data_IF_234860588029
#
_entry.id   IF_234860588029
#
_cell.length_a   1.000
_cell.length_b   1.000
_cell.length_c   1.000
_cell.angle_alpha   90.00
_cell.angle_beta   90.00
_cell.angle_gamma   90.00
#
_symmetry.space_group_name_H-M   'P 1'
#
loop_
_entity.id
_entity.type
_entity.pdbx_description
1 polymer ?
#
# COMPACT_ATOMS: atom_id res chain seq x y z
N UNK A 1 2.37 21.85 -20.22
CA UNK A 1 1.47 21.03 -19.58
C UNK A 1 2.13 19.57 -19.19
N UNK A 2 1.89 19.17 -17.82
CA UNK A 2 2.55 17.78 -17.95
C UNK A 2 1.52 16.72 -17.78
N UNK A 3 1.63 15.75 -19.02
CA UNK A 3 0.86 14.45 -19.10
C UNK A 3 0.76 14.08 -17.81
N UNK A 4 -0.21 13.71 -17.43
CA UNK A 4 -0.34 12.87 -15.86
C UNK A 4 0.25 11.43 -16.26
N UNK A 5 0.87 10.44 -16.16
CA UNK A 5 0.63 9.07 -16.33
C UNK A 5 -0.39 8.98 -15.65
N UNK A 6 -1.08 7.84 -16.67
CA UNK A 6 -2.11 6.54 -16.30
C UNK A 6 -1.57 5.55 -16.46
N UNK A 7 -1.50 4.57 -15.36
CA UNK A 7 -1.37 3.42 -15.19
C UNK A 7 -2.59 2.69 -14.54
N UNK A 8 -2.81 1.34 -14.94
CA UNK A 8 -3.46 0.32 -14.74
C UNK A 8 -3.63 0.29 -13.24
N UNK A 9 -4.91 -0.39 -12.40
CA UNK A 9 -5.15 -0.65 -11.19
C UNK A 9 -3.79 -1.87 -10.76
N UNK A 10 -3.78 -2.77 -12.12
CA UNK A 10 -3.02 -3.69 -11.50
C UNK A 10 -0.92 -3.43 -11.90
N UNK A 11 -1.19 -2.38 -12.35
CA UNK A 11 0.23 -1.80 -12.11
C UNK A 11 0.43 -1.54 -11.11
N UNK A 12 -0.33 -0.29 -10.21
CA UNK A 12 -0.02 0.30 -9.02
C UNK A 12 -0.03 -0.71 -8.25
N UNK A 13 -0.70 -1.90 -7.87
CA UNK A 13 -0.69 -2.97 -7.22
C UNK A 13 0.46 -3.56 -6.99
N UNK A 14 0.60 -4.03 -8.70
CA UNK A 14 2.21 -4.39 -8.63
C UNK A 14 3.33 -3.71 -7.84
N UNK A 15 3.26 -2.54 -8.46
CA UNK A 15 4.44 -1.24 -7.77
C UNK A 15 4.16 -1.05 -6.43
N UNK A 16 3.39 -1.31 -5.94
CA UNK A 16 2.85 -0.74 -4.44
C UNK A 16 3.77 -2.18 -3.91
N UNK A 17 3.01 -3.56 -3.82
CA UNK A 17 3.53 -4.58 -3.49
C UNK A 17 4.99 -4.92 -3.85
N UNK A 18 5.57 -4.28 -4.63
CA UNK A 18 7.05 -4.29 -5.12
C UNK A 18 7.70 -3.31 -4.16
N UNK A 19 7.13 -2.23 -3.95
CA UNK A 19 7.65 -1.35 -2.94
C UNK A 19 7.94 -1.73 -1.53
N UNK A 20 6.86 -2.46 -0.81
CA UNK A 20 6.90 -3.06 0.13
C UNK A 20 7.63 -3.74 0.55
N UNK A 21 8.08 -5.09 -0.51
CA UNK A 21 8.86 -6.25 -0.20
C UNK A 21 10.26 -6.22 -0.17
N UNK A 22 10.63 -4.69 -1.18
CA UNK A 22 11.93 -4.21 -1.67
C UNK A 22 12.35 -3.24 -0.55
N UNK A 23 11.77 -2.37 -0.08
CA UNK A 23 12.01 -1.08 0.97
C UNK A 23 12.15 -0.26 -0.20
N UNK A 24 11.68 0.32 -1.04
CA UNK A 24 11.95 1.20 -2.32
C UNK A 24 10.78 2.16 -2.76
N UNK A 25 10.33 2.30 -1.41
CA UNK A 25 9.08 3.48 -1.01
C UNK A 25 9.27 4.64 -2.07
N UNK A 26 10.35 5.08 -2.87
CA UNK A 26 10.42 6.01 -4.01
C UNK A 26 10.26 5.79 -5.26
N UNK A 27 10.07 4.18 -5.90
CA UNK A 27 9.87 3.50 -6.92
C UNK A 27 7.80 3.51 -7.12
N UNK A 28 7.72 4.31 -5.62
CA UNK A 28 6.31 4.46 -5.84
C UNK A 28 5.57 5.24 -5.87
N UNK A 29 6.24 6.60 -5.93
CA UNK A 29 5.85 8.14 -6.55
C UNK A 29 5.23 7.95 -7.64
N UNK A 30 5.48 7.37 -8.55
CA UNK A 30 4.56 7.92 -10.38
C UNK A 30 3.46 7.47 -10.43
N UNK A 31 3.50 6.46 -9.56
CA UNK A 31 1.86 5.27 -9.18
C UNK A 31 1.19 6.17 -8.01
N UNK A 32 1.76 6.96 -6.81
CA UNK A 32 0.86 7.33 -6.19
C UNK A 32 0.32 8.73 -6.82
N UNK A 33 1.00 9.69 -7.59
CA UNK A 33 0.58 11.16 -7.94
C UNK A 33 -0.21 10.65 -9.52
N UNK A 34 -0.97 9.76 -9.54
CA UNK A 34 -1.06 9.27 -10.77
C UNK A 34 -3.14 10.03 -10.65
N UNK A 35 -4.00 9.93 -11.31
CA UNK A 35 -4.84 10.31 -10.65
C UNK A 35 -5.93 8.81 -10.73
N UNK A 36 -5.55 7.84 -10.71
CA UNK A 36 -6.12 6.21 -10.37
C UNK A 36 -5.70 6.30 -8.88
N UNK A 37 -5.46 6.89 -8.60
CA UNK A 37 -4.77 7.01 -7.11
C UNK A 37 -5.53 8.00 -5.99
N UNK A 38 -6.11 7.10 -4.94
CA UNK A 38 -6.83 8.28 -4.00
C UNK A 38 -6.03 7.48 -2.63
N UNK A 39 -6.13 8.72 -1.52
CA UNK A 39 -5.98 8.17 -0.23
C UNK A 39 -6.74 9.09 0.82
N UNK A 40 -6.90 8.19 2.03
CA UNK A 40 -7.45 9.08 3.28
C UNK A 40 -7.30 10.40 3.92
N UNK A 41 -5.42 9.96 3.94
CA UNK A 41 -4.91 11.49 4.46
C UNK A 41 -5.40 12.49 3.35
N UNK A 42 -4.55 13.78 4.06
CA UNK A 42 -5.12 15.21 3.78
C UNK A 42 -4.55 15.34 1.87
N UNK A 43 -3.53 14.77 1.90
CA UNK A 43 -3.02 14.40 0.44
C UNK A 43 -2.08 13.61 0.80
N UNK A 44 -1.60 13.43 -0.75
CA UNK A 44 -0.62 12.16 -1.25
C UNK A 44 0.68 12.44 -0.53
N UNK A 45 1.88 13.41 -0.32
CA UNK A 45 2.61 13.96 0.13
C UNK A 45 3.14 13.83 1.74
N UNK A 46 1.19 13.51 2.61
CA UNK A 46 1.36 13.46 4.42
C UNK A 46 1.05 11.74 3.88
N UNK A 47 0.29 11.19 2.82
CA UNK A 47 0.25 9.48 2.82
C UNK A 47 1.90 8.88 2.40
N UNK A 48 3.00 9.68 1.59
CA UNK A 48 3.72 8.81 1.40
C UNK A 48 4.77 9.27 2.34
N UNK A 49 4.46 9.93 3.22
CA UNK A 49 5.59 10.50 4.48
C UNK A 49 5.53 9.14 5.70
N UNK A 50 4.09 9.05 5.86
CA UNK A 50 3.87 8.03 6.53
C UNK A 50 3.90 6.32 5.92
N UNK A 51 3.51 6.31 4.76
CA UNK A 51 3.92 5.01 3.89
C UNK A 51 5.61 4.21 4.01
N UNK A 52 6.76 5.57 4.05
CA UNK A 52 8.18 5.85 3.55
C UNK A 52 8.32 5.22 4.93
N UNK A 53 8.17 5.83 6.67
CA UNK A 53 8.04 5.34 7.87
C UNK A 53 7.45 4.30 8.20
N UNK A 54 6.45 3.66 7.61
CA UNK A 54 5.97 2.43 8.04
C UNK A 54 7.03 1.15 7.04
N UNK A 55 7.24 1.33 5.71
CA UNK A 55 7.86 0.45 4.85
C UNK A 55 9.46 0.62 6.22
N UNK A 56 9.95 1.59 6.62
CA UNK A 56 11.55 1.46 7.11
C UNK A 56 11.18 1.34 8.55
N UNK A 57 10.29 0.93 8.93
CA UNK A 57 9.55 0.49 10.87
C UNK A 57 9.72 -1.27 10.20
N UNK A 58 8.77 -1.95 9.22
CA UNK A 58 8.69 -3.09 8.76
C UNK A 58 9.97 -3.67 8.41
N UNK A 59 11.04 -3.12 7.58
CA UNK A 59 12.20 -3.71 7.12
C UNK A 59 13.55 -3.86 8.08
N UNK A 60 13.38 -2.78 9.32
CA UNK A 60 14.07 -2.24 10.45
C UNK A 60 13.77 -3.61 11.42
N UNK A 61 12.71 -4.05 11.36
CA UNK A 61 12.02 -4.76 12.30
C UNK A 61 11.91 -6.24 12.07
N UNK A 62 11.91 -6.63 10.82
CA UNK A 62 11.28 -7.97 9.99
C UNK A 62 12.46 -9.12 10.42
N UNK A 63 11.83 -10.36 10.64
CA UNK A 63 12.78 -11.85 10.67
C UNK A 63 12.42 -12.17 9.00
N UNK A 64 13.62 -12.48 8.24
CA UNK A 64 13.65 -12.73 6.96
C UNK A 64 12.93 -12.44 5.70
N UNK A 65 12.16 -12.69 5.21
CA UNK A 65 11.60 -11.40 3.95
C UNK A 65 10.01 -11.32 4.05
N UNK A 66 9.75 -9.82 3.65
CA UNK A 66 8.57 -9.32 3.78
C UNK A 66 7.72 -10.08 2.73
N UNK A 67 5.99 -10.78 2.88
CA UNK A 67 5.50 -11.86 1.83
C UNK A 67 3.96 -11.06 2.57
N UNK A 68 3.38 -11.14 1.14
CA UNK A 68 1.84 -10.84 1.10
C UNK A 68 0.69 -11.48 1.15
N UNK A 69 -0.01 -10.79 2.16
CA UNK A 69 -1.28 -11.93 2.32
C UNK A 69 -2.66 -10.98 2.14
N UNK A 70 -2.89 -11.48 1.20
CA UNK A 70 -4.60 -11.00 0.89
C UNK A 70 -5.69 -11.17 1.15
N UNK A 71 -6.01 -10.32 2.75
CA UNK A 71 -6.90 -10.58 3.45
C UNK A 71 -8.48 -9.93 3.22
N UNK A 72 -9.54 -10.40 3.72
CA UNK A 72 -10.84 -9.84 3.99
C UNK A 72 -11.16 -9.62 5.54
N UNK A 73 -11.27 -8.79 6.25
CA UNK A 73 -11.45 -8.95 7.74
C UNK A 73 -13.47 -9.13 7.70
N UNK A 74 -14.10 -10.12 8.55
CA UNK A 74 -15.74 -10.19 8.69
C UNK A 74 -16.42 -8.83 9.43
N UNK A 75 -15.49 -7.97 10.02
CA UNK A 75 -15.96 -6.66 10.37
C UNK A 75 -16.26 -5.28 9.39
N UNK A 76 -15.60 -5.99 7.92
CA UNK A 76 -15.46 -5.00 6.91
C UNK A 76 -16.84 -5.27 6.12
N UNK A 77 -17.87 -4.66 6.31
CA UNK A 77 -19.47 -4.37 5.37
C UNK A 77 -18.87 -4.19 3.92
N UNK A 78 -18.01 -3.66 3.44
CA UNK A 78 -17.66 -2.96 1.93
C UNK A 78 -16.92 -4.09 1.38
N UNK A 79 -17.32 -4.78 0.41
CA UNK A 79 -16.99 -6.17 -0.50
C UNK A 79 -16.03 -6.00 -0.92
N UNK A 80 -15.80 -4.57 -1.12
CA UNK A 80 -14.63 -3.88 -2.38
C UNK A 80 -12.98 -3.70 -1.54
N UNK A 81 -13.64 -3.76 0.09
CA UNK A 81 -12.30 -3.00 0.51
C UNK A 81 -11.86 -4.72 0.89
N UNK A 82 -10.07 -4.80 0.56
CA UNK A 82 -9.20 -5.74 1.29
C UNK A 82 -8.15 -5.42 1.65
N UNK A 83 -7.38 -6.25 2.19
CA UNK A 83 -6.01 -5.55 3.09
C UNK A 83 -4.67 -6.20 3.00
N UNK A 84 -3.84 -5.67 2.09
CA UNK A 84 -2.60 -6.00 2.14
C UNK A 84 -1.74 -6.22 3.14
N UNK A 85 -1.59 -6.94 3.32
CA UNK A 85 -0.75 -7.39 5.02
C UNK A 85 0.68 -7.91 4.74
N UNK A 86 1.70 -7.43 5.34
CA UNK A 86 3.01 -8.06 4.73
C UNK A 86 3.35 -8.56 5.75
N UNK A 87 3.94 -9.46 6.26
CA UNK A 87 4.20 -11.09 7.23
C UNK A 87 5.85 -11.12 6.94
N UNK A 88 6.36 -10.98 8.16
CA UNK A 88 7.98 -12.01 8.18
C UNK A 88 7.60 -13.09 8.56
N UNK A 89 9.20 -13.72 8.48
CA UNK A 89 8.84 -15.03 8.75
C UNK A 89 8.18 -15.44 10.22
N UNK A 90 8.63 -14.68 10.61
CA UNK A 90 8.59 -15.23 12.47
C UNK A 90 7.60 -14.53 13.07
N UNK A 91 7.13 -13.02 13.21
CA UNK A 91 5.93 -12.74 13.52
C UNK A 91 4.77 -12.99 12.93
N UNK A 92 3.79 -13.25 14.51
CA UNK A 92 2.32 -13.72 14.08
C UNK A 92 1.28 -12.58 13.55
N UNK A 93 1.72 -11.44 13.73
CA UNK A 93 1.08 -9.86 13.23
C UNK A 93 1.46 -9.63 12.06
N UNK A 94 0.95 -8.67 11.23
CA UNK A 94 2.06 -8.27 10.10
C UNK A 94 2.75 -7.12 10.51
N UNK A 95 3.59 -6.76 9.48
CA UNK A 95 4.78 -5.80 9.99
C UNK A 95 4.23 -4.15 9.14
N UNK A 96 3.26 -4.26 8.49
CA UNK A 96 2.98 -3.51 7.35
C UNK A 96 1.50 -4.00 6.84
N UNK A 97 -0.11 -2.82 7.48
CA UNK A 97 -1.14 -3.47 6.41
C UNK A 97 -1.83 -1.96 5.98
N UNK A 98 -2.15 -1.93 4.37
CA UNK A 98 -2.84 -1.08 3.54
C UNK A 98 -4.45 -1.33 3.76
N UNK A 99 -5.29 -0.87 3.89
CA UNK A 99 -6.40 -0.80 3.29
C UNK A 99 -6.40 -0.88 1.54
N UNK A 100 -7.02 -1.22 0.99
CA UNK A 100 -7.31 -1.57 -0.39
C UNK A 100 -8.72 -1.21 -1.04
N UNK A 101 -8.95 -0.42 -1.55
CA UNK A 101 -10.48 0.07 -2.30
C UNK A 101 -10.58 -0.39 -3.41
N UNK A 102 -10.67 -0.67 -4.23
CA UNK A 102 -10.88 -0.50 -5.81
C UNK A 102 -12.55 0.01 -6.08
N UNK A 103 -12.75 0.59 -7.05
CA UNK A 103 -13.89 1.85 -7.52
C UNK A 103 -13.36 2.12 -8.86
N UNK A 104 -14.18 1.92 -9.94
CA UNK A 104 -14.63 2.74 -11.12
C UNK A 104 -13.14 3.07 -11.54
N UNK A 105 -11.89 2.24 -11.68
CA UNK A 105 -10.47 2.35 -12.38
C UNK A 105 -10.00 3.31 -11.72
N UNK A 106 -10.33 3.51 -10.32
CA UNK A 106 -9.44 3.93 -8.70
C UNK A 106 -8.93 2.83 -7.67
N UNK A 107 -7.96 3.44 -7.31
CA UNK A 107 -7.20 2.62 -6.38
C UNK A 107 -7.54 3.42 -4.88
N UNK A 108 -8.32 3.20 -4.08
CA UNK A 108 -8.07 4.25 -2.91
C UNK A 108 -7.19 3.07 -2.40
N UNK A 109 -6.07 4.17 -1.18
CA UNK A 109 -5.43 3.22 -0.51
C UNK A 109 -4.83 3.99 0.87
N UNK A 110 -5.25 3.37 2.00
CA UNK A 110 -4.86 4.05 3.14
C UNK A 110 -3.75 3.15 3.78
N UNK A 111 -3.14 4.15 5.00
CA UNK A 111 -1.88 3.40 6.26
C UNK A 111 -3.39 3.15 7.45
N UNK A 112 -2.84 1.33 7.65
CA UNK A 112 -3.69 0.98 8.92
C UNK A 112 -2.85 1.41 9.95
N UNK A 113 -3.03 2.12 10.83
CA UNK A 113 -2.35 2.51 12.31
C UNK A 113 -2.35 1.10 13.12
N UNK A 114 -1.13 0.27 13.34
CA UNK A 114 -0.88 -0.40 14.25
C UNK A 114 -1.56 -0.16 15.77
#
# INVERSE_FOLDING_TARGET
>A
MYTKKTFTIQQIKKALINCCIHNNSAAFIPYLLSNNVEVSSPNKSRFYSCFKSFLYCAHKNKEGNLTLKIEKYKWVNDENIVYYNFYDEVHTYDRVSFEIKETNNKLHIDTMPF
#
